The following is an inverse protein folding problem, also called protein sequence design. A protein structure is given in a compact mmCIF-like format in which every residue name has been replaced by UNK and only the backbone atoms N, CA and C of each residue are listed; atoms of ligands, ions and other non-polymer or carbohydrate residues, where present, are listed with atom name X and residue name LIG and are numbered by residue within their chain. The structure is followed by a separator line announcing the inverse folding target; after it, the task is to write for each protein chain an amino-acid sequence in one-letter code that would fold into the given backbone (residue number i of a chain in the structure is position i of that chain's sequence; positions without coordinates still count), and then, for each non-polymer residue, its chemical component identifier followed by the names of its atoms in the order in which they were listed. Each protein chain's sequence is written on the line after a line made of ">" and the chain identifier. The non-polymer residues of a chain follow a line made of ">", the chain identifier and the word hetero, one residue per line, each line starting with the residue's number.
data_IF_200503202840
#
_entry.id   IF_200503202840
#
_cell.length_a   1.000
_cell.length_b   1.000
_cell.length_c   1.000
_cell.angle_alpha   90.00
_cell.angle_beta   90.00
_cell.angle_gamma   90.00
#
_symmetry.space_group_name_H-M   'P 1'
#
loop_
_entity.id
_entity.type
_entity.pdbx_description
1 polymer ?
#
# COMPACT_ATOMS: atom_id res chain seq x y z
N UNK A 1 24.50 -6.71 -13.58
CA UNK A 1 23.13 -6.39 -12.47
C UNK A 1 22.11 -5.99 -12.82
N UNK A 2 20.87 -7.51 -12.78
CA UNK A 2 19.48 -6.57 -13.51
C UNK A 2 18.90 -6.46 -11.90
N UNK A 3 18.76 -4.97 -11.80
CA UNK A 3 17.75 -4.80 -10.52
C UNK A 3 16.59 -4.98 -10.87
N UNK A 4 15.78 -6.04 -11.01
CA UNK A 4 14.45 -6.05 -10.99
C UNK A 4 14.18 -5.80 -9.95
N UNK A 5 13.48 -4.41 -10.07
CA UNK A 5 12.85 -3.75 -9.12
C UNK A 5 11.75 -4.67 -8.68
N UNK A 6 11.40 -5.57 -7.68
CA UNK A 6 10.31 -6.31 -7.27
C UNK A 6 9.11 -5.82 -7.62
N UNK A 7 9.41 -4.36 -6.32
CA UNK A 7 8.32 -3.20 -6.43
C UNK A 7 7.32 -3.18 -7.79
N UNK A 8 8.10 -3.17 -8.64
CA UNK A 8 7.52 -3.12 -10.40
C UNK A 8 6.94 -3.91 -11.28
N UNK A 9 6.86 -5.52 -10.47
CA UNK A 9 6.37 -6.29 -11.26
C UNK A 9 4.70 -5.67 -11.27
N UNK A 10 4.12 -6.20 -12.40
CA UNK A 10 2.42 -6.10 -12.44
C UNK A 10 1.57 -6.41 -11.21
N UNK A 11 1.84 -7.67 -10.75
CA UNK A 11 1.33 -8.55 -9.71
C UNK A 11 1.43 -7.88 -8.67
N UNK A 12 2.57 -7.39 -8.32
CA UNK A 12 3.34 -6.66 -7.01
C UNK A 12 2.22 -5.19 -6.76
N UNK A 13 2.33 -4.33 -8.01
CA UNK A 13 1.23 -3.37 -8.25
C UNK A 13 -0.24 -3.64 -8.12
N UNK A 14 -0.62 -4.57 -8.26
CA UNK A 14 -2.29 -5.00 -8.58
C UNK A 14 -2.26 -5.23 -6.98
N UNK A 15 -1.24 -5.49 -6.13
CA UNK A 15 -1.66 -6.09 -4.93
C UNK A 15 -1.63 -5.09 -3.85
N UNK A 16 -0.47 -4.26 -4.57
CA UNK A 16 -0.84 -2.61 -3.63
C UNK A 16 -1.93 -1.73 -4.18
N UNK A 17 -2.56 -1.82 -5.01
CA UNK A 17 -4.19 -1.45 -5.09
C UNK A 17 -5.02 -2.34 -4.55
N UNK A 18 -5.29 -4.00 -4.33
CA UNK A 18 -5.96 -4.35 -3.73
C UNK A 18 -5.82 -3.80 -1.91
N UNK A 19 -4.75 -4.03 -1.85
CA UNK A 19 -4.47 -3.80 -0.51
C UNK A 19 -4.88 -2.19 0.33
N UNK A 20 -4.36 -1.11 -0.69
CA UNK A 20 -5.06 0.04 -0.92
C UNK A 20 -6.38 0.13 -0.23
N UNK A 21 -7.57 -0.44 -1.42
CA UNK A 21 -8.74 -0.63 -1.77
C UNK A 21 -9.69 -0.76 -0.54
N UNK A 22 -8.53 -2.11 0.33
CA UNK A 22 -9.32 -2.61 1.35
C UNK A 22 -8.99 -1.68 2.48
N UNK A 23 -7.55 -0.85 3.06
CA UNK A 23 -7.33 0.03 3.66
C UNK A 23 -8.43 0.46 3.57
N UNK A 24 -8.25 1.81 2.55
CA UNK A 24 -9.42 2.73 2.42
C UNK A 24 -10.57 2.05 2.44
N UNK A 25 -11.37 0.92 2.56
CA UNK A 25 -12.58 0.48 3.02
C UNK A 25 -12.98 0.44 4.48
N UNK A 26 -12.02 -0.05 4.89
CA UNK A 26 -12.04 -0.06 6.29
C UNK A 26 -11.90 1.38 7.03
N UNK A 27 -11.03 1.93 6.54
CA UNK A 27 -10.89 3.74 7.17
C UNK A 27 -12.44 4.30 7.24
N UNK A 28 -13.21 4.21 5.65
CA UNK A 28 -14.80 4.54 5.73
C UNK A 28 -15.47 3.98 6.67
N UNK A 29 -15.50 2.72 6.13
CA UNK A 29 -16.32 1.49 7.50
C UNK A 29 -16.41 2.28 9.19
N UNK A 30 -15.06 2.70 9.38
CA UNK A 30 -14.73 3.00 10.84
C UNK A 30 -15.20 4.61 11.13
N UNK A 31 -15.48 5.23 10.46
CA UNK A 31 -16.27 6.74 10.10
C UNK A 31 -15.26 7.67 11.06
N UNK A 32 -14.12 7.30 10.77
CA UNK A 32 -12.95 8.32 10.82
C UNK A 32 -12.29 8.71 9.28
N UNK A 33 -12.87 10.17 8.93
CA UNK A 33 -12.40 10.57 7.13
C UNK A 33 -11.28 10.21 7.08
N UNK A 34 -9.96 9.42 7.60
CA UNK A 34 -8.95 9.20 6.77
C UNK A 34 -9.18 8.45 5.65
N UNK A 35 -8.39 8.68 4.57
CA UNK A 35 -8.64 7.96 3.51
C UNK A 35 -6.87 7.63 3.06
N UNK A 36 -6.98 6.09 2.31
CA UNK A 36 -5.56 5.40 1.72
C UNK A 36 -5.77 5.61 0.45
N UNK A 37 -4.35 5.76 0.18
CA UNK A 37 -3.81 5.97 -1.18
C UNK A 37 -2.27 5.61 -1.87
N UNK A 38 -2.77 4.90 -2.93
CA UNK A 38 -1.22 4.31 -3.44
C UNK A 38 -0.58 5.61 -4.24
N UNK A 39 0.78 5.66 -4.22
CA UNK A 39 1.52 6.87 -4.19
C UNK A 39 2.38 6.35 -5.44
N UNK A 40 2.84 6.84 -6.34
CA UNK A 40 4.36 5.88 -7.51
C UNK A 40 5.64 5.98 -7.05
N UNK A 41 6.18 5.87 -5.78
CA UNK A 41 6.83 5.28 -5.35
C UNK A 41 6.43 3.66 -4.29
N UNK A 42 5.21 2.87 -5.01
CA UNK A 42 4.94 1.70 -4.67
C UNK A 42 4.44 1.98 -2.77
N UNK A 43 3.96 3.31 -2.44
CA UNK A 43 3.52 3.35 -1.02
C UNK A 43 2.62 3.74 -1.16
N UNK A 44 1.58 3.12 0.11
CA UNK A 44 0.09 3.18 0.55
C UNK A 44 0.66 4.63 2.01
N UNK A 45 0.19 6.07 1.84
CA UNK A 45 -0.17 6.42 2.45
C UNK A 45 -1.50 6.95 2.95
N UNK A 46 -1.66 6.77 4.80
CA UNK A 46 -2.81 7.10 5.25
C UNK A 46 -2.61 8.64 5.14
N UNK A 47 -4.18 9.65 5.02
CA UNK A 47 -4.25 10.98 5.04
C UNK A 47 -5.36 11.11 6.22
N UNK A 48 -5.63 12.03 6.77
CA UNK A 48 -6.27 12.28 7.55
C UNK A 48 -7.49 13.30 6.96
N UNK A 49 -8.65 13.86 7.24
CA UNK A 49 -9.53 15.03 6.43
C UNK A 49 -9.02 15.95 5.97
N UNK A 50 -8.15 16.31 6.72
CA UNK A 50 -7.09 18.05 6.45
C UNK A 50 -6.15 17.67 5.20
N UNK A 51 -6.02 16.08 5.27
CA UNK A 51 -5.21 15.75 3.81
C UNK A 51 -3.77 15.97 4.13
N UNK A 52 -3.24 15.74 5.89
CA UNK A 52 -2.52 15.41 6.42
C UNK A 52 -2.09 13.84 6.23
N UNK A 53 -0.60 13.83 5.95
CA UNK A 53 -0.07 12.03 5.92
C UNK A 53 -0.16 11.62 7.09
N UNK A 54 -0.74 11.20 8.20
CA UNK A 54 -0.59 10.80 9.32
C UNK A 54 0.07 9.28 9.14
N UNK A 55 0.34 8.39 8.04
CA UNK A 55 0.96 6.73 8.31
C UNK A 55 1.06 6.71 6.60
N UNK A 56 2.38 6.08 6.56
CA UNK A 56 2.91 5.86 5.45
C UNK A 56 3.20 4.69 5.46
N UNK A 57 2.97 3.37 4.58
CA UNK A 57 3.75 2.20 4.18
C UNK A 57 4.18 2.15 3.19
N UNK A 58 5.85 1.57 3.35
CA UNK A 58 6.33 1.24 1.58
C UNK A 58 5.98 -0.19 1.23
N UNK A 59 5.70 -0.61 -0.20
CA UNK A 59 5.23 -1.58 -0.46
C UNK A 59 6.09 -2.75 0.03
N UNK A 60 7.34 -2.72 0.13
CA UNK A 60 8.47 -3.63 0.45
C UNK A 60 7.53 -4.52 1.78
N UNK A 61 7.26 -3.45 2.89
CA UNK A 61 6.75 -3.86 3.87
C UNK A 61 5.13 -4.37 3.81
N UNK A 62 4.29 -4.20 2.62
CA UNK A 62 3.22 -4.59 2.68
C UNK A 62 3.26 -6.15 2.11
N UNK A 63 3.98 -6.11 0.91
CA UNK A 63 4.56 -7.29 0.09
C UNK A 63 4.86 -8.71 1.54
N UNK A 64 5.72 -8.35 2.79
CA UNK A 64 6.54 -9.08 3.29
C UNK A 64 5.30 -9.61 4.27
N UNK A 65 3.85 -8.39 4.37
CA UNK A 65 3.01 -8.89 5.90
C UNK A 65 1.69 -9.64 5.38
N UNK A 66 1.75 -10.00 4.07
CA UNK A 66 0.65 -10.52 3.41
C UNK A 66 1.16 -12.51 3.57
N UNK A 67 0.11 -13.46 4.43
CA UNK A 67 0.62 -14.53 4.42
C UNK A 67 0.40 -14.69 2.79
N UNK A 68 1.40 -15.42 2.24
CA UNK A 68 1.20 -15.84 0.30
C UNK A 68 1.52 -15.04 -0.36
N UNK A 69 2.46 -13.66 -0.25
CA UNK A 69 3.12 -12.86 -0.50
C UNK A 69 4.40 -13.57 -0.43
N UNK A 70 5.09 -14.21 -1.15
CA UNK A 70 6.40 -14.76 -1.92
C UNK A 70 7.34 -13.58 -1.49
N UNK A 71 7.94 -13.86 0.03
CA UNK A 71 9.08 -12.98 0.86
C UNK A 71 10.01 -12.61 -1.04
N UNK A 72 9.52 -11.66 -1.88
CA UNK A 72 11.21 -11.57 -3.04
C UNK A 72 11.85 -10.29 -2.55
N UNK A 73 13.32 -11.13 -2.04
CA UNK A 73 14.46 -10.77 -1.74
C UNK A 73 15.47 -9.97 -2.84
#
# INVERSE_FOLDING_TARGET
>A
MKTNNALYQPHIQQHLKDTTKYINGFLKSNGGGATATLVSGNEIKIKNEAGVVVKTYKGEQIAHKKPGVDTYV
#
